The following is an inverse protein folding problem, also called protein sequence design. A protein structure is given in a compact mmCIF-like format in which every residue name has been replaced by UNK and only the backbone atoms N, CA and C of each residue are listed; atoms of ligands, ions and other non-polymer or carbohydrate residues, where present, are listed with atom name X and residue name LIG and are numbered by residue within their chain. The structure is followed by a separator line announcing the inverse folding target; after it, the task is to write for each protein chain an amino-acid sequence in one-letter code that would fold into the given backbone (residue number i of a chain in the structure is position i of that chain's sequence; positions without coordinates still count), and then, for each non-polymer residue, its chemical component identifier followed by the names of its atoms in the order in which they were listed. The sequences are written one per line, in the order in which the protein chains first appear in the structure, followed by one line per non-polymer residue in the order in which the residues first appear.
data_IF_139210120622
#
_entry.id   IF_139210120622
#
_cell.length_a   1.000
_cell.length_b   1.000
_cell.length_c   1.000
_cell.angle_alpha   90.00
_cell.angle_beta   90.00
_cell.angle_gamma   90.00
#
_symmetry.space_group_name_H-M   'P 1'
#
loop_
_entity.id
_entity.type
_entity.pdbx_description
1 polymer ?
#
# COMPACT_ATOMS: atom_id res chain seq x y z
N UNK A 1 -18.21 -5.70 -15.93
CA UNK A 1 -16.86 -6.26 -15.50
C UNK A 1 -16.39 -5.33 -13.94
N UNK A 2 -16.11 -5.68 -12.93
CA UNK A 2 -15.31 -5.25 -11.95
C UNK A 2 -14.06 -5.13 -12.27
N UNK A 3 -12.89 -4.19 -12.47
CA UNK A 3 -11.64 -4.08 -12.39
C UNK A 3 -11.56 -3.94 -11.17
N UNK A 4 -10.21 -4.72 -10.71
CA UNK A 4 -9.39 -4.65 -9.62
C UNK A 4 -8.35 -4.25 -9.99
N UNK A 5 -8.38 -2.85 -9.81
CA UNK A 5 -6.89 -1.65 -10.12
C UNK A 5 -5.92 -1.69 -9.00
N UNK A 6 -6.36 -2.06 -7.58
CA UNK A 6 -5.83 -1.99 -6.70
C UNK A 6 -5.23 -2.98 -6.34
N UNK A 7 -6.09 -4.68 -6.62
CA UNK A 7 -5.04 -5.71 -6.45
C UNK A 7 -3.90 -5.67 -7.56
N UNK A 8 -4.34 -5.27 -8.69
CA UNK A 8 -3.65 -5.03 -9.73
C UNK A 8 -2.07 -4.51 -9.67
N UNK A 9 -2.43 -3.15 -8.94
CA UNK A 9 -1.40 -2.45 -8.76
C UNK A 9 -0.36 -2.95 -7.44
N UNK A 10 -0.73 -3.22 -6.61
CA UNK A 10 -0.24 -4.40 -5.36
C UNK A 10 0.55 -5.75 -6.30
N UNK A 11 0.08 -6.28 -7.51
CA UNK A 11 0.37 -7.57 -7.78
C UNK A 11 2.09 -6.60 -8.73
N UNK A 12 1.96 -5.96 -9.45
CA UNK A 12 2.71 -4.78 -10.60
C UNK A 12 3.98 -4.59 -9.16
N UNK A 13 3.91 -4.34 -7.66
CA UNK A 13 4.88 -3.93 -7.19
C UNK A 13 5.10 -5.72 -6.58
N UNK A 14 4.43 -6.29 -6.08
CA UNK A 14 5.16 -7.52 -5.54
C UNK A 14 6.08 -8.71 -6.53
N UNK A 15 5.56 -8.39 -8.32
CA UNK A 15 6.47 -8.97 -9.40
C UNK A 15 7.66 -8.29 -9.71
N UNK A 16 7.92 -7.09 -9.41
CA UNK A 16 8.71 -6.20 -9.19
C UNK A 16 9.60 -6.57 -8.62
N UNK A 17 9.46 -6.67 -6.88
CA UNK A 17 10.52 -7.13 -5.92
C UNK A 17 11.09 -8.66 -5.72
N UNK A 18 9.66 -9.40 -6.31
CA UNK A 18 10.65 -10.51 -6.68
C UNK A 18 11.64 -11.38 -7.93
N UNK A 19 11.54 -10.09 -8.90
CA UNK A 19 12.58 -10.29 -9.70
C UNK A 19 13.69 -9.02 -9.55
N UNK A 20 13.67 -8.16 -8.29
CA UNK A 20 15.06 -7.32 -8.21
C UNK A 20 14.63 -6.23 -9.09
N UNK A 21 13.40 -5.77 -9.70
CA UNK A 21 13.39 -4.15 -10.51
C UNK A 21 13.98 -2.98 -10.08
N UNK A 22 14.57 -2.14 -10.34
CA UNK A 22 14.73 -1.01 -9.48
C UNK A 22 13.53 -0.41 -9.58
N UNK A 23 12.59 -0.11 -10.57
CA UNK A 23 11.51 0.49 -10.24
C UNK A 23 10.23 -0.27 -11.24
N UNK A 24 9.17 0.02 -11.04
CA UNK A 24 7.70 -0.71 -11.65
C UNK A 24 6.69 0.69 -12.08
N UNK A 25 6.20 0.70 -13.35
CA UNK A 25 5.12 1.42 -13.31
C UNK A 25 3.55 0.86 -13.19
N UNK A 26 2.67 1.18 -13.45
CA UNK A 26 1.26 1.45 -13.33
C UNK A 26 0.82 2.49 -14.56
N UNK A 27 -0.30 2.00 -14.32
CA UNK A 27 -1.44 3.62 -14.67
C UNK A 27 -1.73 4.14 -13.42
N UNK A 28 -2.35 5.89 -13.87
CA UNK A 28 -2.38 6.51 -12.97
C UNK A 28 -3.41 6.53 -12.50
N UNK A 29 -3.83 6.91 -10.93
CA UNK A 29 -5.18 6.97 -10.00
C UNK A 29 -4.72 7.75 -8.66
N UNK A 30 -5.80 8.37 -8.75
CA UNK A 30 -5.50 9.35 -7.72
C UNK A 30 -5.22 8.34 -6.13
N UNK A 31 -6.53 7.15 -6.37
CA UNK A 31 -6.15 5.96 -5.17
C UNK A 31 -4.57 5.12 -4.96
N UNK A 32 -4.68 5.02 -5.73
CA UNK A 32 -2.94 4.68 -6.46
C UNK A 32 -1.46 5.36 -5.98
N UNK A 33 -1.90 6.50 -5.80
CA UNK A 33 -1.17 7.58 -5.81
C UNK A 33 -0.99 7.82 -4.44
N UNK A 34 -1.89 7.59 -3.61
CA UNK A 34 -2.11 7.90 -2.62
C UNK A 34 -1.42 6.98 -1.79
N UNK A 35 -1.42 5.60 -2.16
CA UNK A 35 -1.19 4.57 -1.85
C UNK A 35 0.43 4.46 -1.43
N UNK A 36 0.95 4.60 -2.90
CA UNK A 36 2.36 4.90 -3.20
C UNK A 36 3.00 5.95 -2.18
N UNK A 37 2.45 7.08 -2.43
CA UNK A 37 3.14 8.52 -1.10
C UNK A 37 2.96 7.54 0.41
N UNK A 38 2.23 7.19 0.65
CA UNK A 38 2.24 6.74 1.99
C UNK A 38 3.16 5.41 1.76
N UNK A 39 3.44 4.49 0.86
CA UNK A 39 4.42 3.34 1.27
C UNK A 39 5.85 4.47 1.32
N UNK A 40 6.29 5.01 0.67
CA UNK A 40 7.71 5.99 0.09
C UNK A 40 7.51 6.77 2.05
N UNK A 41 6.72 7.19 2.41
CA UNK A 41 6.59 8.42 3.52
C UNK A 41 6.77 6.97 4.51
N UNK A 42 6.16 5.89 4.28
CA UNK A 42 6.87 4.69 5.68
C UNK A 42 8.16 4.09 5.24
N UNK A 43 8.87 4.39 4.34
CA UNK A 43 9.88 3.96 4.10
C UNK A 43 10.35 2.69 3.53
N UNK A 44 9.09 2.41 2.35
CA UNK A 44 8.86 0.88 2.14
C UNK A 44 9.36 1.06 0.46
N UNK A 45 9.06 2.41 -0.05
CA UNK A 45 9.78 2.79 -1.79
C UNK A 45 10.46 3.59 -1.32
N UNK A 46 11.12 3.71 -2.61
CA UNK A 46 12.61 5.12 -2.47
C UNK A 46 12.11 6.22 -3.21
N UNK A 47 11.16 6.16 -4.39
CA UNK A 47 10.35 7.50 -4.48
C UNK A 47 8.99 7.04 -5.57
N UNK A 48 8.10 7.77 -5.58
CA UNK A 48 7.42 7.81 -6.47
C UNK A 48 7.13 9.37 -7.05
N UNK A 49 7.22 8.92 -8.83
CA UNK A 49 6.86 9.77 -9.40
C UNK A 49 5.83 9.93 -10.58
N UNK A 50 4.86 11.10 -10.81
CA UNK A 50 3.78 11.11 -12.03
C UNK A 50 4.35 11.35 -13.13
N UNK A 51 4.31 10.47 -14.41
CA UNK A 51 4.87 10.50 -15.62
C UNK A 51 3.63 10.33 -16.63
N UNK A 52 3.28 10.95 -17.56
CA UNK A 52 2.40 10.49 -19.11
C UNK A 52 1.25 9.50 -17.99
N UNK A 53 0.72 10.07 -17.40
CA UNK A 53 -0.12 9.41 -16.73
C UNK A 53 0.00 7.79 -16.11
N UNK A 54 1.60 8.08 -15.91
CA UNK A 54 1.72 6.32 -14.71
C UNK A 54 2.61 7.11 -14.13
N UNK A 55 1.82 6.33 -13.24
CA UNK A 55 2.73 6.05 -11.41
C UNK A 55 4.07 5.54 -12.03
N UNK A 56 5.52 5.80 -11.61
CA UNK A 56 6.76 5.26 -11.66
C UNK A 56 7.13 5.06 -10.56
N UNK A 57 7.14 3.62 -9.61
CA UNK A 57 7.64 3.83 -8.31
C UNK A 57 9.02 3.18 -8.35
N UNK A 58 10.04 3.46 -8.05
CA UNK A 58 11.57 3.32 -7.34
C UNK A 58 11.00 2.41 -6.05
N UNK A 59 11.55 0.86 -6.21
CA UNK A 59 11.68 -0.28 -5.47
C UNK A 59 12.64 0.06 -4.39
N UNK A 60 12.65 0.11 -3.33
CA UNK A 60 14.09 0.01 -2.27
C UNK A 60 14.39 -1.49 -1.81
N UNK A 61 15.79 -1.24 -1.69
CA UNK A 61 16.65 -2.42 -1.42
C UNK A 61 17.83 -2.26 -0.65
N UNK A 62 18.19 -2.88 0.46
CA UNK A 62 18.76 -2.44 1.46
C UNK A 62 19.84 -3.79 1.55
N UNK A 63 21.24 -4.27 0.97
CA UNK A 63 22.40 -5.46 1.26
C UNK A 63 21.51 -6.18 0.48
N UNK A 64 21.06 -5.85 -0.82
CA UNK A 64 20.50 -6.71 -2.06
C UNK A 64 18.67 -7.29 -1.62
N UNK A 65 18.51 -6.99 -0.80
CA UNK A 65 17.07 -7.58 -0.07
C UNK A 65 15.99 -6.12 -0.41
N UNK A 66 14.99 -7.10 -1.08
CA UNK A 66 13.48 -5.90 -1.19
C UNK A 66 13.04 -5.81 0.57
N UNK A 67 13.23 -4.06 0.46
CA UNK A 67 12.30 -3.42 1.77
C UNK A 67 11.33 -4.10 2.22
N UNK A 68 10.62 -4.47 0.94
CA UNK A 68 9.03 -4.82 1.22
C UNK A 68 9.60 -6.34 1.05
N UNK A 69 8.87 -7.12 2.40
CA UNK A 69 8.95 -8.32 2.67
C UNK A 69 7.52 -9.05 1.75
N UNK A 70 6.48 -8.31 2.07
CA UNK A 70 5.10 -9.03 1.66
C UNK A 70 3.93 -7.42 1.48
N UNK A 71 3.54 -7.74 0.62
CA UNK A 71 2.57 -6.89 0.08
C UNK A 71 1.38 -7.59 -0.01
N UNK A 72 0.27 -7.81 0.75
CA UNK A 72 -1.08 -8.41 1.11
C UNK A 72 -2.45 -7.24 0.65
N UNK A 73 -3.33 -8.24 -0.60
CA UNK A 73 -4.16 -7.69 -0.15
C UNK A 73 -5.16 -7.58 0.70
N UNK A 74 -6.01 -6.80 1.29
CA UNK A 74 -7.34 -7.27 2.38
C UNK A 74 -8.34 -7.40 1.55
N UNK A 75 -8.75 -5.95 1.59
CA UNK A 75 -10.32 -5.93 0.96
C UNK A 75 -10.09 -6.20 -0.61
N UNK A 76 -10.80 -6.91 -1.11
CA UNK A 76 -11.24 -7.07 -2.49
C UNK A 76 -12.86 -6.45 -2.90
N UNK A 77 -12.95 -6.56 -4.32
CA UNK A 77 -14.35 -6.08 -4.55
C UNK A 77 -15.60 -7.25 -4.16
N UNK A 78 -14.99 -8.13 -4.41
CA UNK A 78 -15.93 -9.38 -3.73
C UNK A 78 -16.01 -9.56 -2.43
N UNK A 79 -15.01 -9.01 -1.77
CA UNK A 79 -14.77 -9.14 -0.18
C UNK A 79 -14.28 -7.73 0.66
N UNK A 80 -15.12 -7.02 1.38
CA UNK A 80 -14.58 -5.57 1.67
C UNK A 80 -14.87 -6.15 3.39
N UNK A 81 -12.90 -5.16 3.80
CA UNK A 81 -13.22 -5.68 5.04
C UNK A 81 -12.86 -4.33 5.65
N UNK A 82 -13.66 -4.22 6.74
CA UNK A 82 -13.72 -2.66 7.58
C UNK A 82 -13.59 -3.05 9.37
N UNK A 83 -12.84 -2.53 9.48
CA UNK A 83 -12.22 -2.46 11.05
C UNK A 83 -12.91 -0.87 11.70
N UNK A 84 -13.12 -1.28 13.03
CA UNK A 84 -13.32 0.28 13.89
C UNK A 84 -11.94 0.82 14.00
N UNK A 85 -12.24 1.87 15.08
CA UNK A 85 -10.61 2.25 15.00
C UNK A 85 -9.58 1.70 16.29
N UNK A 86 -10.28 0.85 17.38
CA UNK A 86 -10.00 -0.08 18.30
C UNK A 86 -9.55 -1.12 17.79
N UNK A 87 -10.66 -1.79 16.73
CA UNK A 87 -10.31 -3.18 16.01
C UNK A 87 -8.87 -3.10 15.14
N UNK A 88 -8.43 -2.17 14.89
CA UNK A 88 -7.08 -1.58 13.69
C UNK A 88 -5.81 -2.59 14.96
N UNK A 89 -5.06 -3.77 13.87
CA UNK A 89 -4.52 -4.17 14.61
C UNK A 89 -2.60 -4.25 14.11
N UNK A 90 -1.77 -3.94 14.81
CA UNK A 90 -0.70 -3.38 14.63
C UNK A 90 -0.21 -4.84 13.54
N UNK A 91 0.37 -4.64 12.25
CA UNK A 91 1.33 -5.66 11.34
C UNK A 91 2.71 -6.06 11.96
N UNK A 92 2.86 -6.98 12.04
CA UNK A 92 4.25 -7.82 12.64
C UNK A 92 4.94 -6.62 13.58
N UNK A 93 3.73 -6.95 15.06
CA UNK A 93 4.34 -6.05 15.84
C UNK A 93 4.96 -4.88 15.94
N UNK A 94 3.74 -3.77 15.12
CA UNK A 94 4.29 -2.40 14.78
C UNK A 94 5.14 -2.26 13.40
N UNK A 95 5.86 -3.35 13.11
CA UNK A 95 7.04 -3.67 11.92
C UNK A 95 6.34 -2.89 10.33
N UNK A 96 5.14 -3.59 10.16
CA UNK A 96 4.35 -3.07 8.98
C UNK A 96 3.43 -2.70 9.37
N UNK A 97 2.85 -2.13 8.05
CA UNK A 97 1.58 -1.07 8.00
C UNK A 97 0.19 -1.73 7.43
N UNK A 98 -0.77 -1.62 7.57
CA UNK A 98 -2.02 -1.50 7.12
C UNK A 98 -2.13 -0.14 6.28
N UNK A 99 -2.94 -0.07 5.07
CA UNK A 99 -3.45 1.00 4.59
C UNK A 99 -4.92 1.05 4.48
N UNK A 100 -5.69 2.22 5.54
CA UNK A 100 -7.03 1.88 5.53
C UNK A 100 -7.91 3.15 5.01
N UNK A 101 -8.69 2.85 4.28
CA UNK A 101 -9.66 4.18 3.70
C UNK A 101 -10.35 4.64 4.74
N UNK A 102 -10.94 5.92 5.47
CA UNK A 102 -11.51 6.51 6.21
C UNK A 102 -11.87 7.56 5.87
N UNK A 103 -13.35 7.95 6.58
CA UNK A 103 -13.93 9.45 6.17
C UNK A 103 -13.33 10.59 6.53
N UNK A 104 -11.62 10.39 6.76
CA UNK A 104 -10.89 11.55 6.96
C UNK A 104 -9.84 11.37 6.36
N UNK A 105 -10.00 10.43 4.88
CA UNK A 105 -8.72 10.07 4.00
C UNK A 105 -8.49 8.23 4.07
N UNK A 106 -7.47 8.20 3.22
CA UNK A 106 -6.62 6.95 3.09
C UNK A 106 -5.39 7.40 4.29
N UNK A 107 -5.00 6.56 4.97
CA UNK A 107 -4.16 6.54 6.04
C UNK A 107 -3.04 5.03 6.76
N UNK A 108 -2.54 5.38 7.13
CA UNK A 108 -1.73 4.32 7.83
C UNK A 108 -3.00 3.78 9.11
N UNK A 109 -2.28 2.52 9.59
CA UNK A 109 -3.33 1.46 10.44
C UNK A 109 -2.66 2.58 11.84
N UNK A 110 -1.44 3.30 12.26
CA UNK A 110 -1.19 3.67 13.18
C UNK A 110 -1.87 5.19 12.96
N UNK A 111 -1.52 6.04 12.18
CA UNK A 111 -2.43 6.96 12.04
C UNK A 111 -4.16 6.93 12.12
N UNK A 112 -4.69 6.05 11.45
CA UNK A 112 -5.99 5.51 12.06
C UNK A 112 -6.21 5.27 13.69
N UNK A 113 -5.20 4.73 14.30
CA UNK A 113 -5.74 4.26 15.35
C UNK A 113 -5.12 5.30 16.47
N UNK A 114 -4.61 6.50 16.06
CA UNK A 114 -4.31 7.83 17.01
C UNK A 114 -5.49 8.50 16.78
N UNK A 115 -6.28 8.38 15.62
CA UNK A 115 -6.99 9.52 15.64
C UNK A 115 -8.63 8.68 15.68
N UNK A 116 -8.59 7.67 15.98
CA UNK A 116 -9.86 6.48 16.93
C UNK A 116 -10.67 6.87 15.92
N UNK A 117 -10.37 6.59 14.47
CA UNK A 117 -11.38 6.33 13.10
C UNK A 117 -10.73 4.73 12.58
N UNK A 118 -11.95 4.31 12.44
CA UNK A 118 -11.88 3.04 11.58
C UNK A 118 -12.36 3.12 10.25
N UNK A 119 -12.25 2.57 8.79
CA UNK A 119 -12.42 2.09 7.92
C UNK A 119 -12.29 0.76 7.02
N UNK A 120 -12.49 1.25 5.61
CA UNK A 120 -11.91 -0.84 4.74
C UNK A 120 -10.44 -0.49 4.90
N UNK A 121 -9.87 -1.70 5.51
CA UNK A 121 -8.43 -2.11 5.44
C UNK A 121 -8.03 -3.04 3.99
N UNK A 122 -7.32 -1.96 3.13
CA UNK A 122 -7.16 -2.14 1.58
C UNK A 122 -6.07 -3.14 1.48
N UNK A 123 -5.12 -3.04 2.12
CA UNK A 123 -3.81 -3.72 2.11
C UNK A 123 -2.74 -3.81 3.49
N UNK A 124 -1.91 -4.89 3.40
CA UNK A 124 -0.76 -4.61 4.39
C UNK A 124 0.57 -4.59 4.20
N UNK A 125 1.87 -4.25 4.50
CA UNK A 125 2.82 -4.31 4.15
C UNK A 125 3.49 -3.98 4.96
N UNK A 126 4.82 -5.66 4.95
CA UNK A 126 5.71 -5.40 5.89
C UNK A 126 7.45 -5.85 5.06
#
# INVERSE_FOLDING_TARGET
MSIDTVGDFLTIIRNGVMVSKPSVQAPFSTLKHTIALLLKEEGFVRDVVVEDRHLKISLKYVGGESVIHEINRVSSPSRRVYKGGDSIKPVIGGLGISIVTTNKGIMTDKKAKALNVGGEVICTVW
#
